data_IF_787150730332
#
_entry.id   IF_787150730332
#
_cell.length_a   1.000
_cell.length_b   1.000
_cell.length_c   1.000
_cell.angle_alpha   90.00
_cell.angle_beta   90.00
_cell.angle_gamma   90.00
#
_symmetry.space_group_name_H-M   'P 1'
#
loop_
_entity.id
_entity.type
_entity.pdbx_description
1 polymer ?
#
# COMPACT_ATOMS: atom_id res chain seq x y z
N UNK A 1 7.44 58.82 38.54
CA UNK A 1 6.63 58.60 37.89
C UNK A 1 5.60 57.72 36.63
N UNK A 2 6.67 56.77 36.75
CA UNK A 2 6.51 56.31 35.29
C UNK A 2 6.61 54.45 35.71
N UNK A 3 6.60 54.61 36.57
CA UNK A 3 7.35 52.80 36.88
C UNK A 3 5.79 51.73 36.71
N UNK A 4 4.70 51.92 36.98
CA UNK A 4 3.53 51.44 37.10
C UNK A 4 2.72 51.46 35.56
N UNK A 5 2.76 52.13 34.45
CA UNK A 5 2.80 52.28 33.20
C UNK A 5 3.52 51.05 32.16
N UNK A 6 4.75 51.02 32.96
CA UNK A 6 5.64 50.12 32.52
C UNK A 6 5.15 48.29 33.10
N UNK A 7 4.73 48.17 33.92
CA UNK A 7 3.99 47.11 34.72
C UNK A 7 3.10 46.48 33.95
N UNK A 8 1.89 47.56 33.27
CA UNK A 8 0.86 47.19 32.75
C UNK A 8 1.30 46.97 31.38
N UNK A 9 1.82 47.71 31.05
CA UNK A 9 2.45 46.90 29.47
C UNK A 9 3.22 45.34 29.44
N UNK A 10 3.87 45.60 30.23
CA UNK A 10 4.64 44.22 31.00
C UNK A 10 3.11 43.16 30.76
N UNK A 11 2.28 43.08 31.69
CA UNK A 11 0.95 42.20 31.96
C UNK A 11 0.27 42.04 30.62
N UNK A 12 -0.11 43.47 29.64
CA UNK A 12 -0.53 43.47 28.68
C UNK A 12 0.36 42.59 28.13
N UNK A 13 1.65 42.51 27.86
CA UNK A 13 2.20 41.52 26.27
C UNK A 13 2.44 40.17 27.24
N UNK A 14 2.73 39.83 28.37
CA UNK A 14 2.24 38.48 28.88
C UNK A 14 0.87 37.71 28.87
N UNK A 15 0.10 38.41 28.72
CA UNK A 15 -1.35 37.92 28.73
C UNK A 15 -1.51 37.84 26.91
N UNK A 16 -1.09 38.98 26.21
CA UNK A 16 -1.62 39.40 24.51
C UNK A 16 -0.94 38.36 24.22
N UNK A 17 0.61 37.79 24.56
CA UNK A 17 1.41 37.38 23.90
C UNK A 17 0.99 35.75 23.63
N UNK A 18 0.90 34.82 24.38
CA UNK A 18 0.68 33.76 24.38
C UNK A 18 -0.90 33.40 23.93
N UNK A 19 -1.94 34.31 23.93
CA UNK A 19 -3.24 34.11 23.34
C UNK A 19 -3.10 34.54 21.69
N UNK A 20 -2.14 35.34 21.26
CA UNK A 20 -1.71 35.84 19.70
C UNK A 20 -0.93 34.31 19.36
N UNK A 21 0.26 34.00 19.68
CA UNK A 21 0.69 33.13 19.57
C UNK A 21 -0.22 31.75 19.26
N UNK A 22 -0.98 31.32 20.25
CA UNK A 22 -2.50 30.03 19.92
C UNK A 22 -3.09 30.79 19.31
N UNK A 23 -3.14 31.94 18.57
CA UNK A 23 -4.07 31.94 17.28
C UNK A 23 -3.51 32.38 16.12
N UNK A 24 -2.24 32.36 16.50
CA UNK A 24 -1.91 32.15 15.12
C UNK A 24 -1.25 30.31 14.74
N UNK A 25 -0.68 29.92 15.67
CA UNK A 25 -0.02 28.92 15.86
C UNK A 25 -1.94 27.92 15.17
N UNK A 26 -2.40 27.74 16.17
CA UNK A 26 -3.81 27.06 15.91
C UNK A 26 -4.56 27.44 14.47
N UNK A 27 -4.00 28.39 13.54
CA UNK A 27 -5.07 28.16 11.99
C UNK A 27 -4.88 26.45 11.57
N UNK A 28 -6.08 26.40 11.44
CA UNK A 28 -5.88 25.20 10.46
C UNK A 28 -5.25 25.13 8.82
N UNK A 29 -4.78 26.25 8.46
CA UNK A 29 -4.29 26.45 7.48
C UNK A 29 -3.02 26.08 6.88
N UNK A 30 -2.42 25.91 8.33
CA UNK A 30 -0.83 25.29 7.70
C UNK A 30 -0.67 23.94 8.24
N UNK A 31 -1.56 23.21 8.56
CA UNK A 31 -1.97 22.40 8.53
C UNK A 31 -2.49 21.79 7.65
N UNK A 32 -3.40 21.72 6.35
CA UNK A 32 -3.99 21.10 5.33
C UNK A 32 -3.07 21.31 4.73
N UNK A 33 -1.69 22.36 4.53
CA UNK A 33 -0.80 22.38 3.61
C UNK A 33 0.09 20.95 3.88
N UNK A 34 0.83 21.17 5.38
CA UNK A 34 2.00 20.27 5.98
C UNK A 34 1.18 18.61 5.78
N UNK A 35 -0.28 18.36 5.72
CA UNK A 35 -0.52 16.99 6.23
C UNK A 35 -0.61 16.65 4.84
N UNK A 36 -1.30 17.71 3.50
CA UNK A 36 -1.49 17.16 2.29
C UNK A 36 -0.12 17.02 1.70
N UNK A 37 0.97 18.23 1.96
CA UNK A 37 2.44 16.95 1.48
C UNK A 37 2.65 15.78 1.70
N UNK A 38 2.68 15.95 3.17
CA UNK A 38 3.00 14.12 3.80
C UNK A 38 2.10 13.12 3.06
N UNK A 39 0.83 13.38 2.82
CA UNK A 39 -0.05 12.42 2.90
C UNK A 39 0.27 12.18 0.76
N UNK A 40 0.79 13.16 0.32
CA UNK A 40 1.29 12.73 -1.21
C UNK A 40 2.68 12.56 -1.25
N UNK A 41 3.25 12.45 -0.52
CA UNK A 41 5.02 12.09 -0.20
C UNK A 41 4.57 10.36 -0.21
N UNK A 42 3.48 9.77 0.91
CA UNK A 42 3.49 8.50 1.50
C UNK A 42 3.03 7.74 0.51
N UNK A 43 1.97 8.37 -0.84
CA UNK A 43 1.18 7.85 -1.48
C UNK A 43 1.17 8.87 -2.73
N UNK A 44 2.53 8.34 -3.06
CA UNK A 44 2.83 9.09 -4.87
C UNK A 44 1.41 8.21 -5.42
N UNK A 45 0.63 9.22 -6.58
CA UNK A 45 -0.55 9.20 -7.26
C UNK A 45 -0.10 7.88 -8.09
N UNK A 46 -0.65 6.99 -7.96
CA UNK A 46 -0.59 5.59 -8.49
C UNK A 46 -0.32 5.91 -10.13
N UNK A 47 1.07 5.72 -10.50
CA UNK A 47 1.04 6.15 -11.66
C UNK A 47 0.16 5.20 -13.12
N UNK A 48 -0.19 5.78 -13.56
CA UNK A 48 -0.98 4.52 -14.42
C UNK A 48 -0.04 3.14 -15.20
N UNK A 49 1.23 3.70 -15.52
CA UNK A 49 2.17 2.57 -15.63
C UNK A 49 2.71 1.38 -14.65
N UNK A 50 2.20 1.76 -13.23
CA UNK A 50 2.16 0.86 -12.67
C UNK A 50 1.00 -0.28 -12.50
N UNK A 51 -0.21 0.12 -12.63
CA UNK A 51 -1.53 0.19 -12.66
C UNK A 51 -1.29 -1.27 -14.05
N UNK A 52 -0.41 -1.02 -15.30
CA UNK A 52 -0.65 -1.56 -16.24
C UNK A 52 0.43 -2.89 -15.93
N UNK A 53 1.50 -2.68 -15.60
CA UNK A 53 2.48 -3.34 -15.26
C UNK A 53 1.92 -4.18 -14.05
N UNK A 54 1.10 -3.91 -13.35
CA UNK A 54 1.01 -5.12 -11.72
C UNK A 54 -0.50 -5.87 -12.85
N UNK A 55 -1.06 -5.34 -14.22
CA UNK A 55 -2.20 -6.31 -14.46
C UNK A 55 -1.14 -7.27 -16.11
N UNK A 56 0.03 -6.84 -16.17
CA UNK A 56 0.74 -7.83 -17.35
C UNK A 56 1.07 -8.79 -16.24
N UNK A 57 1.89 -8.49 -15.39
CA UNK A 57 1.68 -9.56 -14.29
C UNK A 57 1.05 -10.30 -13.55
N UNK A 58 0.26 -9.74 -13.26
CA UNK A 58 -1.34 -11.02 -13.01
C UNK A 58 -1.25 -11.98 -14.13
N UNK A 59 -1.42 -11.08 -15.28
CA UNK A 59 -1.67 -12.20 -16.56
C UNK A 59 -0.86 -13.28 -16.98
N UNK A 60 0.41 -12.96 -16.70
CA UNK A 60 1.75 -13.71 -17.14
C UNK A 60 1.70 -15.36 -15.93
N UNK A 61 1.01 -14.68 -14.38
CA UNK A 61 1.11 -15.45 -13.72
C UNK A 61 -0.49 -16.59 -13.66
N UNK A 62 -1.19 -16.17 -14.38
CA UNK A 62 -2.25 -16.91 -14.76
C UNK A 62 -1.90 -17.48 -15.81
N UNK A 63 -1.60 -17.24 -16.98
CA UNK A 63 -1.33 -18.21 -17.65
C UNK A 63 0.07 -19.03 -17.67
N UNK A 64 0.56 -18.93 -16.70
CA UNK A 64 2.12 -20.02 -16.62
C UNK A 64 0.91 -21.25 -15.29
N UNK A 65 0.16 -20.45 -14.59
CA UNK A 65 -0.36 -22.00 -13.91
C UNK A 65 -1.48 -22.33 -14.32
N UNK A 66 -1.94 -21.91 -15.71
CA UNK A 66 -2.88 -22.40 -16.22
C UNK A 66 -2.39 -23.70 -17.37
N UNK A 67 -1.12 -23.22 -17.51
CA UNK A 67 -0.61 -24.29 -18.66
C UNK A 67 0.29 -24.88 -17.71
N UNK A 68 0.70 -25.19 -16.80
CA UNK A 68 1.41 -25.97 -15.59
C UNK A 68 -0.17 -26.88 -15.46
N UNK A 69 -1.23 -26.79 -14.73
CA UNK A 69 -2.68 -27.16 -14.76
C UNK A 69 -2.77 -28.09 -15.78
N UNK A 70 -2.49 -27.75 -17.08
CA UNK A 70 -2.66 -28.82 -18.08
C UNK A 70 -1.87 -29.77 -18.43
N UNK A 71 -0.21 -29.74 -17.49
CA UNK A 71 0.03 -30.46 -18.10
C UNK A 71 0.21 -31.87 -16.95
N UNK A 72 -0.25 -31.39 -15.59
CA UNK A 72 -0.46 -32.16 -14.64
C UNK A 72 -1.61 -33.00 -14.99
N UNK A 73 -3.04 -31.87 -15.37
CA UNK A 73 -3.88 -33.11 -16.11
C UNK A 73 -3.27 -33.99 -17.43
N UNK A 74 -2.65 -33.66 -18.35
CA UNK A 74 -2.09 -34.58 -19.22
C UNK A 74 -1.44 -35.86 -18.58
N UNK A 75 -0.65 -35.47 -17.76
CA UNK A 75 0.46 -36.15 -16.99
C UNK A 75 -1.06 -37.32 -16.30
N UNK A 76 -1.85 -37.20 -15.67
CA UNK A 76 -2.69 -37.68 -14.49
C UNK A 76 -3.20 -38.56 -15.98
N UNK A 77 -3.70 -38.28 -17.07
CA UNK A 77 -4.98 -38.93 -18.02
C UNK A 77 -3.54 -39.70 -18.54
N UNK A 78 -2.40 -39.55 -19.10
CA UNK A 78 -1.49 -40.79 -20.09
C UNK A 78 -0.92 -41.79 -18.93
N UNK A 79 -1.14 -40.94 -17.30
CA UNK A 79 -0.82 -42.49 -16.33
C UNK A 79 -1.82 -43.18 -16.02
N UNK A 80 -3.32 -42.33 -16.36
CA UNK A 80 -4.55 -43.56 -16.15
C UNK A 80 -4.49 -44.27 -17.43
N UNK A 81 -4.21 -43.68 -18.66
CA UNK A 81 -4.06 -44.73 -19.89
C UNK A 81 -3.06 -45.51 -19.88
N UNK A 82 -1.66 -45.53 -19.52
CA UNK A 82 -0.30 -46.44 -19.40
C UNK A 82 -1.03 -47.60 -18.62
N UNK A 83 -1.85 -47.26 -17.41
CA UNK A 83 -2.32 -48.45 -15.85
C UNK A 83 -3.94 -49.27 -17.03
N UNK A 84 -4.07 -48.06 -18.30
CA UNK A 84 -5.23 -49.40 -18.69
C UNK A 84 -4.83 -49.90 -19.94
N UNK A 85 -3.66 -49.49 -20.55
CA UNK A 85 -3.05 -50.13 -21.38
C UNK A 85 -2.22 -51.52 -21.19
N UNK A 86 -1.58 -51.70 -19.46
CA UNK A 86 -1.10 -52.01 -19.09
C UNK A 86 -2.00 -53.99 -18.94
N UNK A 87 -1.46 -54.89 -19.87
CA UNK A 87 -2.50 -56.05 -19.53
C UNK A 87 -2.09 -56.57 -18.41
N UNK A 88 -3.60 -57.51 -17.85
CA UNK A 88 -3.08 -58.08 -16.22
C UNK A 88 -2.11 -58.88 -16.22
N UNK A 89 -1.45 -59.47 -17.21
CA UNK A 89 -0.44 -60.39 -16.96
C UNK A 89 1.18 -59.63 -16.41
N UNK A 90 1.12 -58.78 -16.88
CA UNK A 90 1.90 -57.90 -16.24
C UNK A 90 2.57 -57.65 -14.99
N UNK A 91 1.42 -57.52 -13.89
CA UNK A 91 1.07 -57.30 -12.51
C UNK A 91 1.99 -58.46 -11.38
N UNK A 92 2.77 -59.32 -11.86
CA UNK A 92 2.95 -60.47 -10.93
C UNK A 92 4.28 -60.29 -10.50
N UNK A 93 5.08 -59.61 -10.99
CA UNK A 93 6.46 -59.57 -10.57
C UNK A 93 6.76 -58.32 -9.24
N UNK A 94 6.56 -58.64 -7.97
CA UNK A 94 7.15 -58.22 -6.95
C UNK A 94 6.29 -58.75 -5.91
#
# INVERSE_FOLDING_TARGET
MGDWKLEVIKMGLYITFPVALFHYFNQPEYFEDWVTKTRRTIFPPDSKTHREEIQECIRNIREKKEVEMLRHLKEQDSGSVQLLATPEWQMDHF
#
